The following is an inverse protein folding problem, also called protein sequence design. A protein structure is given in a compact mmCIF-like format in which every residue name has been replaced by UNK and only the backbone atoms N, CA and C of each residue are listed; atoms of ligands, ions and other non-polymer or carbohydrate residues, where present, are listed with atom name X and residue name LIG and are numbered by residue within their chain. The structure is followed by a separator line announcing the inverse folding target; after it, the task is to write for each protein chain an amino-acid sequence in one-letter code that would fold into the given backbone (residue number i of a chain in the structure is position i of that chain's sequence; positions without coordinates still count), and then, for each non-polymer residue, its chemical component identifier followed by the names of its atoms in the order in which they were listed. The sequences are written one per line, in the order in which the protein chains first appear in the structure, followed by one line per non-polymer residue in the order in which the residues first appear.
data_IF_794395485661
#
_entry.id   IF_794395485661
#
_cell.length_a   1.000
_cell.length_b   1.000
_cell.length_c   1.000
_cell.angle_alpha   90.00
_cell.angle_beta   90.00
_cell.angle_gamma   90.00
#
_symmetry.space_group_name_H-M   'P 1'
#
loop_
_entity.id
_entity.type
_entity.pdbx_description
1 polymer ?
#
# COMPACT_ATOMS: atom_id res chain seq x y z
N UNK A 1 13.49 -6.20 14.29
CA UNK A 1 13.73 -6.12 12.93
C UNK A 1 12.28 -5.62 12.00
N UNK A 2 12.41 -5.05 11.50
CA UNK A 2 11.52 -4.05 10.49
C UNK A 2 11.10 -5.23 9.37
N UNK A 3 9.78 -5.58 9.02
CA UNK A 3 9.21 -6.09 8.11
C UNK A 3 9.28 -5.63 6.59
N UNK A 4 9.40 -6.07 5.82
CA UNK A 4 9.32 -5.66 4.08
C UNK A 4 8.33 -5.85 3.73
N UNK A 5 8.00 -5.44 2.65
CA UNK A 5 6.66 -5.29 1.73
C UNK A 5 6.58 -6.79 1.70
N UNK A 6 5.52 -7.35 1.75
CA UNK A 6 4.85 -8.88 1.36
C UNK A 6 4.25 -8.62 -0.07
N UNK A 7 4.58 -9.06 -1.06
CA UNK A 7 3.59 -9.09 -2.42
C UNK A 7 2.65 -9.84 -2.58
N UNK A 8 1.96 -10.76 -1.96
CA UNK A 8 0.96 -11.01 -1.61
C UNK A 8 -0.27 -10.49 -0.82
N UNK A 9 0.34 -9.92 0.28
CA UNK A 9 -0.67 -8.94 0.72
C UNK A 9 -0.61 -7.87 -0.10
N UNK A 10 0.30 -7.22 -0.54
CA UNK A 10 -0.03 -5.82 -1.61
C UNK A 10 -0.81 -6.15 -2.64
N UNK A 11 -0.88 -7.34 -3.29
CA UNK A 11 -1.97 -7.48 -4.30
C UNK A 11 -3.04 -8.00 -4.03
N UNK A 12 -3.39 -8.47 -2.62
CA UNK A 12 -4.70 -8.55 -2.10
C UNK A 12 -5.43 -7.26 -1.44
N UNK A 13 -4.37 -6.27 -0.75
CA UNK A 13 -4.68 -5.35 -0.56
C UNK A 13 -5.49 -4.58 -1.08
N UNK A 14 -4.58 -4.33 -2.84
CA UNK A 14 -4.74 -3.68 -3.61
C UNK A 14 -6.14 -3.75 -4.15
N UNK A 15 -6.29 -4.89 -4.39
CA UNK A 15 -7.61 -5.54 -5.04
C UNK A 15 -8.68 -5.23 -3.98
N UNK A 16 -8.59 -5.47 -2.30
CA UNK A 16 -10.05 -5.06 -1.54
C UNK A 16 -9.52 -3.31 -1.79
N UNK A 17 -9.20 -2.76 -2.06
CA UNK A 17 -8.89 -1.08 -2.16
C UNK A 17 -9.79 -0.31 -3.35
N UNK A 18 -9.33 -1.51 -4.70
CA UNK A 18 -9.90 -0.94 -5.99
C UNK A 18 -11.24 -1.74 -5.68
N UNK A 19 -11.51 -2.50 -5.04
CA UNK A 19 -13.19 -2.92 -4.74
C UNK A 19 -14.21 -2.04 -4.11
N UNK A 20 -13.42 -1.32 -2.97
CA UNK A 20 -14.18 -0.11 -1.94
C UNK A 20 -13.96 1.46 -2.81
N UNK A 21 -12.93 1.57 -3.45
CA UNK A 21 -13.35 2.54 -4.62
C UNK A 21 -13.60 2.80 -5.72
N UNK A 22 -14.45 1.46 -6.48
CA UNK A 22 -15.64 0.94 -7.67
C UNK A 22 -17.00 1.05 -6.69
N UNK A 23 -16.78 0.71 -4.92
CA UNK A 23 -18.44 0.83 -4.54
C UNK A 23 -18.97 2.40 -4.17
N UNK A 24 -17.31 3.31 -3.80
CA UNK A 24 -17.84 4.62 -3.25
C UNK A 24 -18.00 5.72 -4.99
N UNK A 25 -17.30 5.44 -6.32
CA UNK A 25 -16.81 6.52 -7.11
C UNK A 25 -17.34 5.46 -8.09
N UNK A 26 -17.95 5.60 -9.52
CA UNK A 26 -18.35 5.58 -10.65
C UNK A 26 -16.95 5.65 -11.98
N UNK A 27 -16.09 6.40 -11.14
CA UNK A 27 -14.98 6.28 -12.08
C UNK A 27 -13.80 5.53 -12.02
N UNK A 28 -13.29 5.24 -13.01
CA UNK A 28 -12.00 4.43 -12.95
C UNK A 28 -10.93 4.48 -12.21
N UNK A 29 -10.64 3.71 -11.05
CA UNK A 29 -9.58 3.75 -9.88
C UNK A 29 -8.70 3.95 -11.02
N UNK A 30 -7.31 4.85 -10.23
CA UNK A 30 -5.70 4.87 -11.00
C UNK A 30 -5.11 4.26 -9.68
N UNK A 31 -3.99 2.80 -10.16
CA UNK A 31 -2.55 2.94 -8.44
C UNK A 31 -1.92 3.10 -9.28
N UNK A 32 -0.59 4.08 -8.31
CA UNK A 32 0.49 3.96 -8.32
C UNK A 32 0.99 3.35 -7.37
N UNK A 33 2.18 3.24 -7.70
CA UNK A 33 2.79 2.14 -7.20
C UNK A 33 4.42 3.01 -6.70
N UNK A 34 5.02 3.52 -5.64
CA UNK A 34 5.81 4.03 -5.42
C UNK A 34 6.95 3.36 -5.06
N UNK A 35 8.03 2.82 -5.57
CA UNK A 35 9.42 1.77 -5.29
C UNK A 35 10.32 2.50 -5.70
N UNK A 36 11.44 2.03 -5.23
CA UNK A 36 12.96 2.10 -4.96
C UNK A 36 13.26 0.86 -6.18
N UNK A 37 12.71 -0.30 -6.15
CA UNK A 37 12.89 -1.38 -7.22
C UNK A 37 11.77 -1.34 -8.48
N UNK A 38 11.82 -1.17 -9.19
CA UNK A 38 10.50 -0.62 -10.17
C UNK A 38 10.72 -2.82 -10.93
N UNK A 39 11.79 -2.82 -11.23
CA UNK A 39 12.22 -4.72 -11.42
C UNK A 39 11.30 -5.66 -10.42
N UNK A 40 11.37 -5.55 -9.50
CA UNK A 40 10.85 -6.35 -8.28
C UNK A 40 9.70 -5.92 -8.01
N UNK A 41 8.95 -4.60 -8.16
CA UNK A 41 7.46 -4.11 -8.31
C UNK A 41 6.62 -4.88 -9.31
N UNK A 42 7.56 -4.65 -10.39
CA UNK A 42 6.66 -5.22 -11.87
C UNK A 42 6.62 -6.38 -11.36
N UNK A 43 7.52 -7.37 -10.96
CA UNK A 43 7.60 -9.18 -11.94
C UNK A 43 6.68 -9.29 -9.92
N UNK A 44 6.93 -9.36 -8.80
CA UNK A 44 6.03 -9.32 -8.07
C UNK A 44 4.81 -9.46 -7.75
N UNK A 45 4.59 -7.48 -8.13
CA UNK A 45 3.37 -7.09 -7.68
C UNK A 45 2.70 -7.09 -9.07
N UNK A 46 3.04 -6.01 -10.08
CA UNK A 46 2.25 -6.05 -11.57
C UNK A 46 1.94 -7.22 -12.03
N UNK A 47 2.97 -7.85 -12.58
CA UNK A 47 2.74 -9.27 -13.26
C UNK A 47 1.84 -10.27 -12.61
N UNK A 48 1.96 -10.53 -11.06
CA UNK A 48 1.05 -11.52 -10.90
C UNK A 48 -0.39 -11.06 -10.49
N UNK A 49 -0.37 -9.42 -10.54
CA UNK A 49 -2.02 -8.58 -10.19
C UNK A 49 -2.19 -8.99 -11.45
N UNK A 50 -1.88 -8.58 -12.90
CA UNK A 50 -2.63 -8.57 -13.93
C UNK A 50 -2.85 -9.94 -14.64
N UNK A 51 -2.30 -11.05 -14.20
CA UNK A 51 -2.59 -12.73 -14.13
C UNK A 51 -3.62 -12.82 -13.79
N UNK A 52 -4.04 -12.58 -12.30
CA UNK A 52 -4.99 -12.70 -11.44
C UNK A 52 -6.31 -11.98 -11.78
N UNK A 53 -5.84 -10.56 -11.96
CA UNK A 53 -7.18 -10.28 -12.13
C UNK A 53 -7.35 -9.78 -14.49
N UNK A 54 -8.42 -10.39 -14.75
CA UNK A 54 -8.74 -10.42 -16.15
C UNK A 54 -9.13 -8.88 -16.89
N UNK A 55 -8.99 -7.80 -15.84
CA UNK A 55 -9.24 -6.70 -16.28
C UNK A 55 -7.87 -6.00 -17.00
N UNK A 56 -8.67 -4.75 -17.54
CA UNK A 56 -7.74 -3.78 -18.41
C UNK A 56 -7.23 -2.45 -17.66
N UNK A 57 -6.83 -2.83 -16.41
CA UNK A 57 -6.43 -2.12 -15.17
C UNK A 57 -4.85 -2.37 -15.01
N UNK A 58 -4.37 -1.75 -15.51
CA UNK A 58 -2.67 -1.96 -15.43
C UNK A 58 -2.18 -0.70 -14.33
N UNK A 59 -1.78 -1.14 -12.85
CA UNK A 59 -1.14 0.00 -12.06
C UNK A 59 0.26 0.19 -12.72
N UNK A 60 0.12 1.38 -12.12
CA UNK A 60 1.29 2.31 -13.13
C UNK A 60 2.99 2.03 -11.80
N UNK A 61 4.00 1.84 -12.39
CA UNK A 61 4.80 1.95 -11.23
C UNK A 61 6.02 3.10 -11.48
N UNK A 62 6.12 3.86 -10.69
CA UNK A 62 6.81 5.03 -10.06
C UNK A 62 7.66 5.02 -9.71
N UNK A 63 9.28 4.79 -9.93
CA UNK A 63 10.67 4.98 -9.60
C UNK A 63 11.39 6.15 -9.78
N UNK A 64 12.08 6.57 -8.65
CA UNK A 64 12.49 8.19 -9.02
C UNK A 64 11.52 9.27 -9.22
N UNK A 65 10.84 10.00 -8.17
CA UNK A 65 10.67 11.74 -8.72
C UNK A 65 11.87 12.14 -9.22
N UNK A 66 12.10 12.23 -10.80
CA UNK A 66 12.63 13.24 -11.42
C UNK A 66 12.41 14.48 -10.72
N UNK A 67 13.34 15.18 -10.69
CA UNK A 67 13.00 16.50 -10.17
C UNK A 67 12.34 17.94 -10.91
N UNK A 68 11.69 16.85 -12.04
CA UNK A 68 11.12 17.97 -12.86
C UNK A 68 9.51 17.27 -13.27
N UNK A 69 8.99 16.31 -13.24
CA UNK A 69 7.77 15.91 -13.04
C UNK A 69 7.19 16.13 -12.05
N UNK A 70 6.31 17.16 -12.02
CA UNK A 70 5.32 17.83 -10.87
C UNK A 70 3.91 16.81 -11.62
N UNK A 71 3.53 15.81 -11.65
CA UNK A 71 3.01 14.92 -11.65
C UNK A 71 1.87 15.29 -10.59
N UNK A 72 1.08 16.05 -11.11
CA UNK A 72 -0.13 16.89 -10.12
C UNK A 72 -1.19 15.38 -10.07
N UNK A 73 -1.37 14.09 -9.95
CA UNK A 73 -1.85 13.10 -9.99
C UNK A 73 -1.33 12.46 -8.52
N UNK A 74 -0.10 13.12 -8.04
CA UNK A 74 0.92 12.16 -6.51
C UNK A 74 0.16 12.37 -5.51
N UNK A 75 -0.57 13.76 -5.38
CA UNK A 75 -1.33 14.74 -3.99
C UNK A 75 -3.01 14.29 -3.70
N UNK A 76 -3.29 14.02 -4.85
CA UNK A 76 -4.92 13.60 -4.72
C UNK A 76 -5.63 11.89 -4.34
N UNK A 77 -4.70 10.95 -4.03
CA UNK A 77 -5.08 9.78 -4.34
C UNK A 77 -5.98 10.11 -3.01
N UNK A 78 -7.21 9.59 -2.93
CA UNK A 78 -8.44 9.56 -1.95
C UNK A 78 -8.36 7.96 -1.48
N UNK A 79 -7.08 6.78 -1.26
CA UNK A 79 -6.87 6.30 -0.77
C UNK A 79 -5.33 5.63 -1.02
N UNK A 80 -4.61 5.43 0.44
CA UNK A 80 -3.24 5.84 0.09
C UNK A 80 -3.01 3.69 0.93
N UNK A 81 -2.09 3.11 0.38
CA UNK A 81 -2.00 1.56 0.94
C UNK A 81 -0.46 1.75 1.00
N UNK A 82 -0.34 1.72 2.52
CA UNK A 82 1.33 1.12 3.06
C UNK A 82 1.62 -0.31 3.50
N UNK A 83 2.14 -1.19 2.74
CA UNK A 83 2.71 -2.57 2.59
C UNK A 83 3.54 -2.69 3.70
N UNK A 84 4.63 -1.97 3.37
CA UNK A 84 6.03 -1.97 4.20
C UNK A 84 5.64 -0.55 5.31
N UNK A 85 5.36 -1.23 6.60
CA UNK A 85 4.44 -0.12 7.69
C UNK A 85 5.71 0.55 8.49
N UNK A 86 6.90 0.83 8.35
CA UNK A 86 7.64 0.80 8.68
C UNK A 86 8.79 1.62 8.17
N UNK A 87 8.41 1.68 6.70
CA UNK A 87 9.25 2.70 5.66
C UNK A 87 9.06 3.83 5.90
N UNK A 88 10.36 4.85 6.13
CA UNK A 88 9.81 6.44 6.38
C UNK A 88 9.37 7.54 4.89
N UNK A 89 10.03 6.84 3.99
CA UNK A 89 9.67 7.26 2.79
C UNK A 89 7.61 7.14 3.37
N UNK A 90 7.24 5.95 2.54
CA UNK A 90 5.96 5.60 3.08
C UNK A 90 4.76 6.30 3.85
N UNK A 91 5.63 6.16 5.18
CA UNK A 91 4.94 7.16 6.26
C UNK A 91 4.70 8.17 5.98
N UNK A 92 5.87 9.30 5.32
CA UNK A 92 5.49 10.67 5.14
C UNK A 92 4.77 11.05 3.91
N UNK A 93 4.70 9.74 2.92
CA UNK A 93 3.85 10.17 2.09
C UNK A 93 2.31 9.79 2.10
N UNK A 94 1.84 8.95 3.26
CA UNK A 94 0.72 8.51 3.92
C UNK A 94 0.47 9.69 4.52
N UNK A 95 1.29 10.20 5.13
CA UNK A 95 0.90 11.86 6.37
C UNK A 95 0.92 12.93 5.79
N UNK A 96 1.37 13.18 4.49
CA UNK A 96 1.01 14.36 3.43
C UNK A 96 -0.04 14.56 2.71
N UNK A 97 -0.73 13.08 2.89
CA UNK A 97 -2.01 12.93 2.01
C UNK A 97 -3.14 13.37 2.64
N UNK A 98 -2.95 14.11 3.71
CA UNK A 98 -4.03 15.24 4.19
C UNK A 98 -5.45 14.48 4.21
N UNK A 99 -5.53 13.46 5.20
CA UNK A 99 -7.03 13.28 5.32
C UNK A 99 -7.87 11.91 4.24
N UNK A 100 -6.94 11.64 3.74
CA UNK A 100 -7.26 10.46 2.56
C UNK A 100 -7.53 9.17 3.41
N UNK A 101 -8.01 8.29 3.53
CA UNK A 101 -7.72 7.43 4.01
C UNK A 101 -6.45 5.99 3.62
N UNK A 102 -5.77 6.36 4.91
CA UNK A 102 -4.26 5.33 4.87
C UNK A 102 -4.67 4.25 5.57
N UNK A 103 -4.59 2.92 4.58
CA UNK A 103 -4.25 1.78 4.97
C UNK A 103 -2.57 0.88 5.55
N UNK A 104 -2.52 0.45 6.00
CA UNK A 104 -1.37 0.03 6.14
C UNK A 104 -1.30 -1.40 7.31
N UNK A 105 0.01 -2.02 6.74
CA UNK A 105 -0.08 -3.21 7.34
C UNK A 105 0.53 -3.78 9.10
N UNK A 106 -0.58 -4.12 9.36
CA UNK A 106 -0.56 -4.49 11.32
C UNK A 106 0.91 -5.13 11.39
N UNK A 107 1.47 -5.93 10.86
CA UNK A 107 2.58 -6.62 10.77
C UNK A 107 3.34 -6.12 10.14
N UNK A 108 3.58 -5.86 10.99
CA UNK A 108 5.43 -4.82 10.99
C UNK A 108 6.50 -5.34 11.54
N UNK A 109 6.37 -6.04 12.38
CA UNK A 109 7.89 -7.10 13.33
C UNK A 109 7.71 -8.16 13.13
N UNK A 110 8.92 -8.74 12.41
CA UNK A 110 9.43 -9.84 12.43
C UNK A 110 8.81 -10.82 13.87
N UNK A 111 8.36 -12.31 13.66
CA UNK A 111 8.52 -13.18 14.55
C UNK A 111 9.73 -12.73 15.53
N UNK A 112 9.59 -12.75 16.69
CA UNK A 112 10.60 -13.05 17.60
C UNK A 112 11.45 -11.26 17.50
N UNK A 113 11.06 -10.32 16.91
CA UNK A 113 11.05 -9.26 17.60
C UNK A 113 10.66 -8.78 18.50
N UNK A 114 10.85 -7.75 19.76
CA UNK A 114 10.22 -7.35 20.65
C UNK A 114 9.03 -6.58 19.74
N UNK A 115 7.79 -7.06 19.47
CA UNK A 115 6.95 -5.70 18.97
C UNK A 115 5.84 -5.31 20.29
N UNK A 116 6.12 -5.99 21.58
CA UNK A 116 6.01 -5.14 22.86
C UNK A 116 6.91 -3.88 22.73
N UNK A 117 7.81 -3.58 22.23
CA UNK A 117 8.56 -2.30 22.51
C UNK A 117 7.86 -1.25 21.73
N UNK A 118 7.18 -1.26 20.88
CA UNK A 118 6.50 -0.50 19.84
C UNK A 118 5.20 -0.31 19.46
N UNK A 119 4.48 0.63 20.19
CA UNK A 119 2.62 0.84 20.66
C UNK A 119 2.49 1.25 18.91
N UNK A 120 2.04 0.20 18.28
CA UNK A 120 1.17 1.49 17.20
C UNK A 120 0.45 2.62 17.41
N UNK A 121 0.22 3.08 18.72
CA UNK A 121 -0.72 4.05 18.50
C UNK A 121 0.31 5.28 19.09
N UNK A 122 1.41 5.26 18.96
CA UNK A 122 2.32 6.07 19.02
C UNK A 122 3.05 6.72 18.07
N UNK A 123 3.05 5.41 16.79
CA UNK A 123 3.35 5.61 15.66
C UNK A 123 2.58 6.17 14.37
N UNK A 124 1.04 5.25 14.73
CA UNK A 124 0.31 5.73 13.47
C UNK A 124 -0.74 6.52 13.55
N UNK A 125 -1.15 7.62 13.51
CA UNK A 125 -2.28 8.23 13.57
C UNK A 125 -3.47 7.63 13.91
N UNK A 126 -4.03 7.80 14.75
CA UNK A 126 -5.60 7.22 15.07
C UNK A 126 -6.08 7.02 14.05
N UNK A 127 -6.45 8.15 12.91
CA UNK A 127 -7.16 8.18 11.84
C UNK A 127 -6.83 6.86 10.45
N UNK A 128 -5.41 6.27 10.65
CA UNK A 128 -5.43 5.27 9.79
C UNK A 128 -5.79 3.69 10.17
N UNK A 129 -6.05 3.43 9.02
CA UNK A 129 -6.72 1.97 8.87
C UNK A 129 -5.78 1.13 9.17
N UNK A 130 -5.95 0.10 10.05
CA UNK A 130 -4.97 -1.10 10.11
C UNK A 130 -5.81 -2.37 9.09
N UNK A 131 -4.69 -3.01 8.13
CA UNK A 131 -5.20 -3.96 7.53
C UNK A 131 -4.70 -5.07 7.80
N UNK A 132 -5.38 -6.23 8.55
CA UNK A 132 -5.10 -7.72 8.32
C UNK A 132 -4.77 -8.52 7.68
N UNK A 133 -3.69 -9.25 7.37
CA UNK A 133 -2.99 -10.32 6.93
C UNK A 133 -3.22 -11.48 7.52
N UNK A 134 -4.23 -12.87 7.05
CA UNK A 134 -4.55 -14.03 7.53
C UNK A 134 -3.63 -14.88 6.72
N UNK A 135 -2.69 -15.34 7.54
CA UNK A 135 -1.30 -16.20 6.79
C UNK A 135 -2.30 -17.54 6.51
N UNK A 136 -3.25 -18.02 6.75
CA UNK A 136 -3.77 -19.24 6.43
C UNK A 136 -4.87 -19.19 5.22
N UNK A 137 -5.62 -17.73 4.85
CA UNK A 137 -6.29 -17.47 3.70
C UNK A 137 -5.55 -16.15 2.87
N UNK A 138 -5.30 -15.37 2.80
CA UNK A 138 -4.61 -14.32 2.50
C UNK A 138 -5.44 -13.15 2.39
N UNK A 139 -6.33 -13.29 3.11
CA UNK A 139 -7.69 -12.32 2.99
C UNK A 139 -6.77 -11.18 3.55
N UNK A 140 -6.90 -10.12 3.51
CA UNK A 140 -7.07 -8.61 3.97
C UNK A 140 -8.01 -8.05 4.44
N UNK A 141 -8.35 -8.11 5.69
CA UNK A 141 -9.50 -7.18 6.50
C UNK A 141 -9.39 -6.33 7.20
N UNK A 142 -10.47 -5.60 7.73
CA UNK A 142 -10.46 -3.98 7.87
C UNK A 142 -10.69 -4.56 9.58
#
# INVERSE_FOLDING_TARGET
MHLASDAEFTINAMQLLIRKARKEDSRTPHVYIFTDNVNWATRSIVDPFRTRNHSDFVPYTLSRLSHGSRTKHGTSSRQCLFPASTSTYGWWLAFLSRGQRVYYNREYASPGAHADEFSPEDFWPQHWIPLHAYRRNHVVEL
#
